data_IF_253195818511
#
_entry.id   IF_253195818511
#
_cell.length_a   1.000
_cell.length_b   1.000
_cell.length_c   1.000
_cell.angle_alpha   90.00
_cell.angle_beta   90.00
_cell.angle_gamma   90.00
#
_symmetry.space_group_name_H-M   'P 1'
#
loop_
_entity.id
_entity.type
_entity.pdbx_description
1 polymer ?
#
# COMPACT_ATOMS: atom_id res chain seq x y z
N UNK A 1 -16.00 -14.95 -5.76
CA UNK A 1 -15.46 -14.37 -4.43
C UNK A 1 -16.74 -13.97 -3.68
N UNK A 2 -16.99 -14.87 -2.28
CA UNK A 2 -17.65 -14.42 -1.44
C UNK A 2 -17.52 -13.12 -0.97
N UNK A 3 -18.03 -12.23 -1.19
CA UNK A 3 -18.01 -10.70 -0.05
C UNK A 3 -18.47 -10.91 1.26
N UNK A 4 -17.47 -11.01 1.71
CA UNK A 4 -17.50 -11.42 3.42
C UNK A 4 -18.17 -10.49 4.12
N UNK A 5 -19.38 -9.86 4.21
CA UNK A 5 -20.22 -8.72 4.33
C UNK A 5 -19.52 -8.14 6.40
N UNK A 6 -18.61 -7.39 6.01
CA UNK A 6 -18.42 -6.42 7.33
C UNK A 6 -19.75 -6.37 8.40
N UNK A 7 -19.84 -6.17 9.42
CA UNK A 7 -21.20 -5.56 10.03
C UNK A 7 -20.34 -4.04 10.57
N UNK A 8 -21.34 -3.45 10.84
CA UNK A 8 -21.04 -1.97 11.68
C UNK A 8 -20.20 -2.02 12.44
N UNK A 9 -19.91 -2.81 13.49
CA UNK A 9 -18.85 -2.98 14.27
C UNK A 9 -17.41 -3.43 13.87
N UNK A 10 -17.03 -4.24 12.67
CA UNK A 10 -15.40 -4.51 11.88
C UNK A 10 -15.75 -3.37 11.09
N UNK A 11 -16.34 -2.86 10.81
CA UNK A 11 -16.13 -1.45 10.15
C UNK A 11 -15.80 -0.33 10.84
N UNK A 12 -16.56 -0.12 11.81
CA UNK A 12 -15.67 0.67 12.61
C UNK A 12 -15.00 0.62 13.51
N UNK A 13 -14.23 -0.63 13.92
CA UNK A 13 -12.98 -1.10 13.99
C UNK A 13 -11.74 -0.89 12.90
N UNK A 14 -12.57 -1.15 11.77
CA UNK A 14 -11.22 -0.74 10.90
C UNK A 14 -11.11 1.25 10.45
N UNK A 15 -12.06 1.71 10.59
CA UNK A 15 -12.20 3.08 10.38
C UNK A 15 -11.24 3.66 11.74
N UNK A 16 -10.58 3.17 12.68
CA UNK A 16 -9.89 3.46 13.74
C UNK A 16 -8.60 2.68 13.38
N UNK A 17 -8.09 1.60 12.73
CA UNK A 17 -6.95 0.93 12.82
C UNK A 17 -6.66 1.78 11.60
N UNK A 18 -7.14 1.41 10.57
CA UNK A 18 -6.97 2.45 9.02
C UNK A 18 -6.17 3.91 9.45
N UNK A 19 -6.65 4.71 10.48
CA UNK A 19 -6.42 5.93 11.10
C UNK A 19 -4.45 5.40 12.03
N UNK A 20 -4.99 4.76 12.78
CA UNK A 20 -4.06 4.59 13.82
C UNK A 20 -3.80 3.15 13.88
N UNK A 21 -2.91 2.02 13.64
CA UNK A 21 -2.56 0.85 13.31
C UNK A 21 -2.10 0.37 14.86
N UNK A 22 -2.03 1.54 15.91
CA UNK A 22 -1.30 0.91 17.21
C UNK A 22 -2.28 1.63 18.47
N UNK A 23 -3.73 1.92 17.43
CA UNK A 23 -5.10 2.27 18.82
C UNK A 23 -5.05 1.13 19.23
N UNK A 24 -5.15 1.32 21.45
CA UNK A 24 -5.15 0.19 22.10
C UNK A 24 -6.70 -0.17 21.74
N UNK A 25 -6.59 -1.80 21.57
CA UNK A 25 -8.20 -2.32 21.45
C UNK A 25 -9.11 -2.16 22.33
N UNK A 26 -8.99 -1.69 23.77
CA UNK A 26 -9.27 -1.35 25.67
C UNK A 26 -9.74 -0.26 24.58
N UNK A 27 -9.36 1.14 23.72
CA UNK A 27 -10.19 2.20 22.99
C UNK A 27 -11.16 1.88 22.55
N UNK A 28 -10.56 0.84 21.44
CA UNK A 28 -11.32 0.67 20.26
C UNK A 28 -13.15 0.33 21.04
N UNK A 29 -13.02 -0.76 21.78
CA UNK A 29 -13.73 -1.39 22.63
C UNK A 29 -14.79 -0.57 23.00
N UNK A 30 -14.51 0.73 24.18
CA UNK A 30 -15.15 1.70 24.55
C UNK A 30 -15.48 2.37 23.26
N UNK A 31 -15.08 2.98 22.19
CA UNK A 31 -16.02 3.39 20.76
C UNK A 31 -16.81 2.78 20.47
N UNK A 32 -16.88 1.31 20.42
CA UNK A 32 -17.04 0.45 19.97
C UNK A 32 -18.90 0.03 20.73
N UNK A 33 -18.29 -0.16 22.18
CA UNK A 33 -19.46 -0.46 22.91
C UNK A 33 -19.31 -1.77 23.29
N UNK A 34 -18.26 -2.86 23.24
CA UNK A 34 -17.93 -3.97 23.13
C UNK A 34 -16.97 -4.00 24.48
N UNK A 35 -17.08 -5.74 24.39
CA UNK A 35 -15.79 -5.75 25.28
C UNK A 35 -14.21 -5.82 24.51
N UNK A 36 -13.33 -5.73 24.95
CA UNK A 36 -11.84 -5.95 24.44
C UNK A 36 -10.99 -7.28 23.70
N UNK A 37 -12.35 -8.19 24.66
CA UNK A 37 -12.03 -9.28 24.01
C UNK A 37 -12.74 -9.44 22.53
N UNK A 38 -13.70 -8.99 22.32
CA UNK A 38 -14.76 -8.91 21.41
C UNK A 38 -14.04 -8.39 20.21
N UNK A 39 -13.00 -7.50 20.53
CA UNK A 39 -12.69 -6.41 19.47
C UNK A 39 -11.51 -7.47 19.01
N UNK A 40 -10.88 -8.17 20.54
CA UNK A 40 -9.63 -9.28 19.68
C UNK A 40 -10.09 -10.02 18.56
N UNK A 41 -11.07 -10.84 18.79
CA UNK A 41 -11.68 -11.84 18.10
C UNK A 41 -12.06 -11.47 17.25
N UNK A 42 -13.08 -10.31 17.05
CA UNK A 42 -12.92 -9.78 15.24
C UNK A 42 -11.60 -9.08 14.30
N UNK A 43 -10.50 -8.39 15.08
CA UNK A 43 -9.53 -8.20 14.49
C UNK A 43 -9.06 -9.50 13.75
N UNK A 44 -8.86 -10.60 14.86
CA UNK A 44 -8.02 -11.95 14.55
C UNK A 44 -8.90 -12.62 13.30
N UNK A 45 -10.51 -12.16 13.05
CA UNK A 45 -11.02 -12.96 12.24
C UNK A 45 -11.25 -12.28 10.81
N UNK A 46 -10.86 -10.73 10.67
CA UNK A 46 -10.74 -9.94 10.15
C UNK A 46 -9.16 -10.56 9.45
N UNK A 47 -8.25 -10.37 10.12
CA UNK A 47 -6.85 -10.88 9.73
C UNK A 47 -6.83 -12.70 9.22
N UNK A 48 -7.56 -13.17 9.40
CA UNK A 48 -7.66 -14.77 8.85
C UNK A 48 -8.78 -14.82 7.31
N UNK A 49 -9.09 -13.62 7.46
CA UNK A 49 -9.74 -13.76 6.09
C UNK A 49 -9.57 -12.53 4.81
N UNK A 50 -7.90 -12.43 5.40
CA UNK A 50 -7.11 -11.52 4.45
C UNK A 50 -7.81 -10.28 4.29
N UNK A 51 -8.88 -9.46 5.14
CA UNK A 51 -9.35 -8.26 4.93
C UNK A 51 -8.42 -7.61 5.91
N UNK A 52 -7.52 -8.02 6.73
CA UNK A 52 -6.27 -7.17 7.66
C UNK A 52 -5.15 -8.18 6.96
N UNK A 53 -4.39 -7.44 6.05
CA UNK A 53 -3.49 -8.45 5.47
C UNK A 53 -2.04 -8.42 6.51
N UNK A 54 -1.72 -7.16 7.13
CA UNK A 54 -0.70 -6.28 8.13
C UNK A 54 -0.96 -4.98 8.05
N UNK A 55 0.33 -4.55 9.35
CA UNK A 55 0.27 -3.35 9.42
C UNK A 55 1.80 -3.08 9.17
N UNK A 56 2.27 -1.38 9.16
CA UNK A 56 3.43 -0.67 8.56
C UNK A 56 3.99 -0.03 8.91
N UNK A 57 4.79 0.21 9.66
CA UNK A 57 5.24 1.42 10.12
C UNK A 57 5.20 2.36 8.79
N UNK A 58 5.18 3.44 9.19
CA UNK A 58 5.21 4.44 8.08
C UNK A 58 6.36 5.90 8.37
N UNK A 59 7.20 5.62 7.29
CA UNK A 59 8.81 6.29 8.14
C UNK A 59 9.19 7.55 6.76
N UNK A 60 9.19 8.74 6.60
CA UNK A 60 9.52 9.23 5.98
C UNK A 60 11.09 9.03 5.34
N UNK A 61 11.07 9.02 3.81
CA UNK A 61 12.47 8.01 2.93
C UNK A 61 13.23 9.60 3.28
N UNK A 62 13.21 10.72 3.32
CA UNK A 62 14.00 12.09 3.28
C UNK A 62 14.97 11.93 4.29
N UNK A 63 14.60 11.42 6.18
CA UNK A 63 14.71 11.24 7.00
C UNK A 63 16.08 9.56 6.93
N UNK A 64 16.28 8.82 5.82
CA UNK A 64 16.55 7.96 5.65
C UNK A 64 17.59 7.91 4.41
N UNK A 65 17.60 9.34 4.27
CA UNK A 65 18.75 9.87 2.73
C UNK A 65 18.10 9.93 2.10
N UNK A 66 16.68 9.05 1.25
CA UNK A 66 16.13 8.59 0.52
C UNK A 66 15.46 10.03 -0.50
N UNK A 67 15.77 10.81 -1.20
CA UNK A 67 15.57 11.76 -1.76
C UNK A 67 14.92 12.32 -3.00
N UNK A 68 14.98 11.35 -3.36
CA UNK A 68 14.25 11.06 -4.81
C UNK A 68 13.22 10.02 -4.97
N UNK A 69 12.14 10.38 -5.36
CA UNK A 69 11.09 9.42 -5.42
C UNK A 69 10.54 9.58 -7.02
N UNK A 70 11.20 8.33 -7.86
CA UNK A 70 10.64 8.28 -9.21
C UNK A 70 9.57 6.97 -9.50
N UNK A 71 9.09 7.28 -10.21
CA UNK A 71 8.13 6.73 -11.06
C UNK A 71 8.13 5.99 -12.56
N UNK A 72 8.81 4.32 -12.60
CA UNK A 72 8.75 4.22 -13.40
C UNK A 72 8.09 3.20 -14.31
N UNK A 73 8.09 3.55 -15.56
CA UNK A 73 6.91 2.60 -16.44
C UNK A 73 8.21 1.53 -17.28
N UNK A 74 8.10 1.07 -17.27
CA UNK A 74 8.58 -0.43 -18.03
C UNK A 74 7.12 -1.18 -18.97
N UNK A 75 8.39 -1.72 -19.95
CA UNK A 75 7.46 -2.22 -21.35
C UNK A 75 8.29 -3.51 -21.06
N UNK A 76 7.82 -5.10 -21.03
CA UNK A 76 7.94 -6.48 -21.29
C UNK A 76 8.64 -6.44 -22.54
N UNK A 77 9.73 -6.83 -23.15
CA UNK A 77 9.55 -7.61 -24.58
C UNK A 77 8.54 -8.52 -24.81
N UNK A 78 8.56 -9.44 -23.96
CA UNK A 78 7.20 -10.38 -24.20
C UNK A 78 6.35 -10.94 -22.83
N UNK A 79 5.19 -10.86 -22.91
CA UNK A 79 4.23 -11.23 -21.91
C UNK A 79 4.75 -12.45 -21.26
N UNK A 80 4.98 -13.37 -21.61
CA UNK A 80 5.65 -14.47 -20.71
C UNK A 80 7.11 -14.09 -19.78
N UNK A 81 7.86 -13.01 -19.99
CA UNK A 81 8.92 -12.47 -19.12
C UNK A 81 8.35 -12.05 -17.85
N UNK A 82 7.04 -11.70 -17.36
CA UNK A 82 6.55 -11.04 -16.28
C UNK A 82 7.33 -11.91 -15.12
N UNK A 83 7.44 -13.48 -14.70
CA UNK A 83 7.63 -13.63 -13.83
C UNK A 83 8.85 -13.81 -13.58
N UNK A 84 10.01 -13.54 -14.39
CA UNK A 84 11.26 -13.49 -14.57
C UNK A 84 11.66 -11.97 -13.80
N UNK A 85 11.28 -11.29 -14.84
CA UNK A 85 11.32 -9.63 -14.35
C UNK A 85 10.63 -9.60 -13.33
N UNK A 86 9.75 -9.62 -12.36
CA UNK A 86 8.92 -9.44 -10.92
C UNK A 86 9.71 -9.96 -10.22
N UNK A 87 11.11 -11.28 -10.19
CA UNK A 87 11.56 -11.98 -9.43
C UNK A 87 12.75 -11.26 -9.18
N UNK A 88 13.39 -10.44 -10.67
CA UNK A 88 14.46 -9.69 -10.38
C UNK A 88 14.33 -8.62 -9.51
N UNK A 89 13.28 -8.00 -10.08
CA UNK A 89 12.65 -6.31 -9.52
C UNK A 89 12.66 -6.42 -7.66
N UNK A 90 12.07 -7.53 -7.49
CA UNK A 90 11.96 -7.82 -5.62
C UNK A 90 13.40 -7.95 -5.28
N UNK A 91 14.29 -8.11 -5.92
CA UNK A 91 16.04 -8.02 -4.85
C UNK A 91 16.18 -6.77 -5.38
N UNK A 92 15.74 -5.67 -5.93
CA UNK A 92 16.12 -4.54 -5.85
C UNK A 92 15.54 -3.75 -4.86
N UNK A 93 15.81 -3.35 -3.34
CA UNK A 93 14.94 -2.58 -2.69
C UNK A 93 14.79 -1.18 -2.79
N UNK A 94 15.32 -0.13 -3.53
CA UNK A 94 15.11 0.66 -3.77
C UNK A 94 13.43 0.62 -4.56
N UNK A 95 13.03 -0.61 -5.28
CA UNK A 95 12.01 -0.71 -5.81
C UNK A 95 10.09 -1.31 -4.37
N UNK A 96 9.60 0.21 -3.67
CA UNK A 96 8.95 -0.26 -2.91
C UNK A 96 7.40 -0.61 -3.23
N UNK A 97 7.19 -0.25 -4.74
CA UNK A 97 5.72 -0.87 -5.48
C UNK A 97 6.00 -1.25 -6.80
N UNK A 98 5.09 -2.08 -6.93
CA UNK A 98 5.72 -2.63 -8.53
C UNK A 98 3.84 -3.27 -8.72
N UNK A 99 3.38 -2.51 -9.73
CA UNK A 99 2.04 -2.59 -10.57
C UNK A 99 2.18 -3.63 -11.53
N UNK A 100 1.64 -4.31 -11.93
CA UNK A 100 1.60 -4.58 -13.94
C UNK A 100 -0.26 -3.77 -13.88
N UNK A 101 0.08 -3.54 -14.87
CA UNK A 101 -1.01 -2.10 -15.68
C UNK A 101 -1.44 -2.56 -17.16
N UNK A 102 -2.71 -2.01 -17.12
CA UNK A 102 -3.07 -1.77 -18.55
C UNK A 102 -2.59 -0.71 -18.76
N UNK A 103 -2.55 -0.51 -20.54
CA UNK A 103 -1.84 1.23 -21.67
C UNK A 103 -0.47 0.66 -22.42
N UNK A 104 0.24 1.64 -22.58
CA UNK A 104 1.50 1.55 -23.63
C UNK A 104 2.59 0.61 -22.85
N UNK A 105 2.67 1.10 -21.06
CA UNK A 105 3.62 -0.02 -20.72
C UNK A 105 3.32 -0.77 -19.74
N UNK A 106 3.43 -1.84 -19.68
CA UNK A 106 3.02 -3.27 -19.01
C UNK A 106 2.85 -3.30 -17.45
N UNK A 107 4.22 -2.22 -16.67
CA UNK A 107 4.28 -2.35 -15.42
C UNK A 107 4.60 -0.69 -15.12
N UNK A 108 4.18 -0.82 -13.43
CA UNK A 108 4.60 0.94 -13.02
C UNK A 108 5.14 0.54 -11.96
N UNK A 109 6.35 0.91 -11.56
CA UNK A 109 7.33 0.79 -10.40
C UNK A 109 7.29 2.50 -9.84
N UNK A 110 7.44 2.23 -8.16
CA UNK A 110 7.78 3.31 -7.38
C UNK A 110 9.28 3.00 -6.68
N UNK A 111 10.45 3.63 -7.04
CA UNK A 111 11.24 3.61 -6.48
C UNK A 111 11.99 4.91 -5.29
N UNK A 112 12.43 4.72 -4.45
CA UNK A 112 13.61 5.67 -3.65
C UNK A 112 14.66 5.46 -4.14
N UNK A 113 15.18 6.57 -4.27
CA UNK A 113 16.83 6.76 -4.42
C UNK A 113 17.64 7.70 -3.65
N UNK A 114 18.47 7.82 -3.57
CA UNK A 114 19.59 8.92 -2.58
C UNK A 114 19.37 10.24 -3.09
N UNK A 115 19.99 9.90 -4.41
CA UNK A 115 20.25 11.16 -5.44
C UNK A 115 19.82 11.10 -7.08
N UNK A 116 19.87 12.16 -7.86
CA UNK A 116 19.50 11.54 -9.22
C UNK A 116 20.90 10.73 -9.91
N UNK A 117 22.09 10.45 -9.61
CA UNK A 117 23.14 9.41 -9.75
C UNK A 117 22.92 8.34 -9.23
N UNK A 118 22.35 8.09 -8.09
CA UNK A 118 21.95 6.61 -7.29
C UNK A 118 20.37 6.39 -8.26
N UNK A 119 19.67 7.52 -8.87
CA UNK A 119 18.71 7.22 -9.98
C UNK A 119 19.13 6.63 -10.90
N UNK A 120 19.96 7.49 -11.13
CA UNK A 120 20.51 6.44 -13.19
C UNK A 120 21.05 5.29 -12.85
N UNK A 121 22.27 5.22 -12.16
CA UNK A 121 22.91 3.89 -11.73
C UNK A 121 21.78 2.83 -11.44
N UNK A 122 20.69 2.76 -11.30
CA UNK A 122 19.27 2.07 -10.42
C UNK A 122 18.93 1.82 -12.02
N UNK A 123 18.50 2.47 -13.00
CA UNK A 123 17.88 2.65 -13.86
C UNK A 123 18.93 1.87 -15.09
N UNK A 124 20.35 2.29 -15.50
CA UNK A 124 20.83 2.20 -16.27
C UNK A 124 21.26 0.70 -16.10
N UNK A 125 22.17 0.60 -14.61
CA UNK A 125 22.78 -0.57 -14.36
C UNK A 125 21.99 -2.04 -13.94
N UNK A 126 21.10 -1.54 -13.45
CA UNK A 126 19.83 -2.81 -12.46
C UNK A 126 18.59 -3.23 -13.62
N UNK A 127 17.55 -1.86 -13.09
CA UNK A 127 16.67 -2.42 -14.21
C UNK A 127 16.25 -2.59 -15.33
N UNK A 128 17.36 -1.46 -16.36
CA UNK A 128 17.25 -1.96 -18.15
C UNK A 128 17.93 -3.25 -18.25
N UNK A 129 18.91 -3.52 -17.34
CA UNK A 129 19.64 -4.99 -17.67
C UNK A 129 19.14 -5.77 -17.27
N UNK A 130 17.53 -6.15 -16.74
CA UNK A 130 16.70 -7.33 -16.73
C UNK A 130 16.39 -7.96 -17.59
N UNK A 131 16.45 -9.07 -17.95
CA UNK A 131 16.40 -9.80 -18.79
C UNK A 131 15.04 -9.57 -19.35
N UNK A 132 14.15 -9.45 -20.23
CA UNK A 132 12.79 -9.03 -20.51
C UNK A 132 12.66 -7.80 -20.70
N UNK A 133 13.51 -6.71 -19.70
CA UNK A 133 12.51 -5.52 -20.32
C UNK A 133 12.97 -4.43 -21.26
N UNK A 134 12.19 -4.55 -22.06
CA UNK A 134 12.61 -3.36 -23.24
C UNK A 134 12.58 -2.63 -23.52
N UNK A 135 11.66 -1.27 -22.69
CA UNK A 135 11.81 -0.47 -22.44
C UNK A 135 11.53 0.45 -20.88
N UNK A 136 11.79 1.49 -20.82
CA UNK A 136 11.65 2.35 -19.26
C UNK A 136 11.25 3.44 -19.81
N UNK A 137 10.31 4.40 -19.07
CA UNK A 137 10.36 5.55 -18.82
C UNK A 137 10.17 6.15 -17.65
N UNK A 138 10.80 6.75 -17.42
CA UNK A 138 11.02 7.54 -15.65
C UNK A 138 10.45 8.76 -15.36
N UNK A 139 9.74 8.98 -14.83
CA UNK A 139 8.98 10.68 -14.19
C UNK A 139 9.50 10.52 -12.57
N UNK A 140 10.30 11.69 -12.63
CA UNK A 140 10.88 11.80 -11.01
C UNK A 140 9.33 12.64 -10.35
N UNK A 141 8.98 12.18 -9.14
CA UNK A 141 8.20 12.94 -8.31
C UNK A 141 8.55 14.11 -7.33
N UNK A 142 7.89 15.31 -7.79
CA UNK A 142 8.26 16.83 -7.43
C UNK A 142 7.49 17.12 -5.68
N UNK A 143 6.45 16.45 -5.71
CA UNK A 143 5.74 16.35 -4.30
C UNK A 143 4.91 15.00 -4.40
N UNK A 144 4.79 14.73 -2.90
CA UNK A 144 3.73 13.98 -2.75
C UNK A 144 2.27 14.30 -1.91
N UNK A 145 1.53 15.03 -2.41
CA UNK A 145 0.03 16.05 -1.69
C UNK A 145 -0.12 15.11 -1.58
N UNK A 146 -0.80 13.53 -1.14
CA UNK A 146 -1.76 13.13 -0.45
C UNK A 146 -1.40 11.54 -0.47
N UNK A 147 -1.20 11.12 1.25
CA UNK A 147 -0.47 9.59 1.34
C UNK A 147 -1.65 9.32 2.39
N UNK A 148 -2.33 8.26 1.88
CA UNK A 148 -3.71 7.67 3.18
C UNK A 148 -3.99 6.21 2.41
N UNK A 149 -4.37 5.73 3.23
CA UNK A 149 -4.95 4.18 3.01
C UNK A 149 -6.57 4.68 2.35
N UNK A 150 -6.58 3.57 1.88
CA UNK A 150 -7.80 3.25 1.02
C UNK A 150 -9.02 3.52 2.52
N UNK A 151 -10.21 4.32 1.97
CA UNK A 151 -11.25 4.70 2.75
C UNK A 151 -12.09 3.69 3.73
N UNK A 152 -12.38 3.24 4.54
CA UNK A 152 -13.45 2.58 5.27
C UNK A 152 -14.77 3.45 5.31
N UNK A 153 -15.90 3.02 4.65
CA UNK A 153 -17.28 3.88 4.89
C UNK A 153 -17.39 3.59 6.33
N UNK A 154 -17.62 4.63 7.15
CA UNK A 154 -18.44 4.82 8.46
C UNK A 154 -19.91 4.50 8.25
N UNK A 155 -20.28 3.84 8.67
CA UNK A 155 -21.67 3.86 8.17
C UNK A 155 -22.47 5.05 9.89
N UNK A 156 -23.09 6.17 8.99
CA UNK A 156 -23.24 7.13 9.88
C UNK A 156 -24.57 6.56 11.41
N UNK A 157 -23.76 6.86 12.56
CA UNK A 157 -24.60 6.62 13.35
C UNK A 157 -26.12 6.83 13.50
N UNK A 158 -27.05 6.10 13.74
CA UNK A 158 -28.31 6.30 13.52
C UNK A 158 -28.82 6.79 14.99
N UNK A 159 -27.57 6.99 15.86
CA UNK A 159 -28.58 7.80 17.17
C UNK A 159 -28.90 9.79 16.50
N UNK A 160 -29.00 10.33 15.73
CA UNK A 160 -28.43 11.57 15.52
C UNK A 160 -30.37 12.25 14.65
N UNK A 161 -31.02 11.39 14.43
CA UNK A 161 -32.34 11.79 13.86
C UNK A 161 -33.55 11.31 14.69
N UNK A 162 -33.50 11.29 16.27
CA UNK A 162 -34.54 11.65 17.27
C UNK A 162 -34.30 12.79 18.17
N UNK A 163 -34.47 14.27 17.56
CA UNK A 163 -34.47 15.32 18.14
C UNK A 163 -35.01 15.83 17.48
N UNK A 164 -36.70 16.00 16.85
CA UNK A 164 -37.18 17.68 16.70
C UNK A 164 -38.14 17.15 16.62
#
# INVERSE_FOLDING_TARGET
>A
MLRHQLDEIDQKILSFLVKNARMPFLEIARECGVSGAAIHQRVKKMETLGIITGSRLLVKPQTLGLNVCAFVELSLSEANKYPEVIHSLKQIPEVVECHFVTGKHSMLLKIYCANHDHLMEILINTIQNIPGVQQTETMVSLDQAIERQVWVKSIPDKKTSRKK
#
